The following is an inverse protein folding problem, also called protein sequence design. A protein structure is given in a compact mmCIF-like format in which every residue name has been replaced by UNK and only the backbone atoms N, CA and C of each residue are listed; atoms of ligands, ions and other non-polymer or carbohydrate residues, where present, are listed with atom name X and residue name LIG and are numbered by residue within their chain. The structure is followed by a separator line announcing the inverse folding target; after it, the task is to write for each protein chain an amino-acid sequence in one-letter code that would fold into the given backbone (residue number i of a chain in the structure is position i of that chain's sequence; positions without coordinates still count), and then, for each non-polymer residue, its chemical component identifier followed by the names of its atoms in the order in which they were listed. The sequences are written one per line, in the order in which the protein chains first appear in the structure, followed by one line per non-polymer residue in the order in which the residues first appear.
data_IF_803849927293
#
_entry.id   IF_803849927293
#
_cell.length_a   1.000
_cell.length_b   1.000
_cell.length_c   1.000
_cell.angle_alpha   90.00
_cell.angle_beta   90.00
_cell.angle_gamma   90.00
#
_symmetry.space_group_name_H-M   'P 1'
#
loop_
_entity.id
_entity.type
_entity.pdbx_description
1 polymer ?
#
# COMPACT_ATOMS: atom_id res chain seq x y z
N UNK A 1 -3.06 -7.06 19.92
CA UNK A 1 -4.08 -7.49 19.04
C UNK A 1 -3.72 -7.55 17.48
N UNK A 2 -4.05 -8.60 16.84
CA UNK A 2 -3.72 -8.69 14.93
C UNK A 2 -4.34 -7.59 14.64
N UNK A 3 -3.18 -7.05 13.47
CA UNK A 3 -4.64 -5.88 13.01
C UNK A 3 -5.40 -6.65 12.23
N UNK A 4 -6.70 -6.42 12.46
CA UNK A 4 -7.30 -6.70 11.24
C UNK A 4 -7.58 -5.64 10.13
N UNK A 5 -7.66 -6.87 8.63
CA UNK A 5 -8.11 -6.42 7.60
C UNK A 5 -9.35 -5.31 7.41
N UNK A 6 -9.38 -4.39 6.73
CA UNK A 6 -10.68 -3.51 6.85
C UNK A 6 -10.98 -3.57 5.52
N UNK A 7 -12.06 -3.27 4.99
CA UNK A 7 -12.09 -3.19 3.17
C UNK A 7 -11.44 -1.53 2.94
N UNK A 8 -10.96 -1.10 3.50
CA UNK A 8 -9.91 0.36 2.74
C UNK A 8 -8.90 -0.74 2.26
N UNK A 9 -8.02 -1.15 3.42
CA UNK A 9 -6.62 -2.28 3.36
C UNK A 9 -6.97 -3.08 1.44
N UNK A 10 -8.47 -3.91 1.47
CA UNK A 10 -8.54 -4.40 0.85
C UNK A 10 -8.42 -4.04 -0.74
N UNK A 11 -8.94 -2.66 -0.78
CA UNK A 11 -9.54 -1.18 -2.10
C UNK A 11 -7.70 -1.11 -2.03
N UNK A 12 -6.96 -1.12 -1.59
CA UNK A 12 -5.40 -0.42 -1.81
C UNK A 12 -4.57 -1.57 -2.40
N UNK A 13 -4.83 -3.22 -1.67
CA UNK A 13 -4.45 -4.43 -2.43
C UNK A 13 -5.24 -4.44 -3.46
N UNK A 14 -6.56 -4.38 -4.10
CA UNK A 14 -7.22 -4.71 -5.15
C UNK A 14 -6.27 -3.56 -6.65
N UNK A 15 -6.64 -2.59 -5.94
CA UNK A 15 -5.73 -0.88 -6.58
C UNK A 15 -4.20 -1.90 -7.27
N UNK A 16 -3.89 -1.86 -6.16
CA UNK A 16 -2.28 -2.46 -6.92
C UNK A 16 -1.91 -3.76 -7.69
N UNK A 17 -2.82 -4.70 -7.45
CA UNK A 17 -3.45 -5.81 -7.93
C UNK A 17 -3.85 -5.48 -10.02
N UNK A 18 -4.39 -3.85 -9.65
CA UNK A 18 -4.71 -3.73 -11.09
C UNK A 18 -3.95 -3.39 -11.50
N UNK A 19 -2.64 -2.72 -11.16
CA UNK A 19 -1.78 -1.82 -11.44
C UNK A 19 -1.63 -0.45 -10.98
N UNK A 20 -2.33 0.16 -10.47
CA UNK A 20 -2.30 1.10 -10.23
C UNK A 20 -1.26 1.74 -9.38
N UNK A 21 -0.72 3.07 -9.50
CA UNK A 21 0.80 3.25 -9.05
C UNK A 21 0.29 3.74 -7.33
N UNK A 22 0.93 2.88 -6.60
CA UNK A 22 1.26 3.39 -4.95
C UNK A 22 2.60 4.17 -4.83
N UNK A 23 2.41 5.49 -4.69
CA UNK A 23 3.30 6.48 -4.56
C UNK A 23 3.58 6.80 -3.10
N UNK A 24 5.19 6.86 -2.86
CA UNK A 24 5.55 7.67 -1.33
C UNK A 24 5.82 9.29 -2.04
N UNK A 25 5.82 10.10 -1.66
CA UNK A 25 6.05 11.56 -2.04
C UNK A 25 6.86 12.31 -0.90
N UNK A 26 8.07 12.34 -1.07
CA UNK A 26 8.71 13.36 -0.18
C UNK A 26 8.73 14.39 -0.08
N UNK A 27 8.55 15.70 0.40
CA UNK A 27 8.61 16.81 0.51
C UNK A 27 9.60 17.04 1.86
N UNK A 28 10.31 18.08 1.02
CA UNK A 28 11.79 18.74 2.07
C UNK A 28 11.26 19.01 3.58
N UNK A 29 10.78 19.92 3.22
CA UNK A 29 9.89 20.59 4.90
C UNK A 29 9.00 19.96 5.13
N UNK A 30 7.73 19.42 4.62
CA UNK A 30 6.65 18.72 5.32
C UNK A 30 6.56 17.22 4.68
N UNK A 31 6.30 16.53 6.22
CA UNK A 31 6.19 15.41 6.10
C UNK A 31 6.02 14.64 4.90
N UNK A 32 6.52 13.44 4.69
CA UNK A 32 6.00 12.74 3.40
C UNK A 32 4.56 12.33 3.61
N UNK A 33 3.94 12.02 2.33
CA UNK A 33 2.60 11.83 1.82
C UNK A 33 2.59 10.87 0.98
N UNK A 34 1.64 10.01 1.08
CA UNK A 34 1.31 8.47 0.00
C UNK A 34 0.12 8.92 -0.99
N UNK A 35 0.44 8.67 -1.66
CA UNK A 35 -1.01 8.73 -3.24
C UNK A 35 -1.31 7.61 -3.77
N UNK A 36 -2.22 6.81 -4.07
CA UNK A 36 -3.26 5.53 -4.83
C UNK A 36 -4.19 6.30 -5.64
N UNK A 37 -3.06 6.17 -7.19
CA UNK A 37 -3.49 6.60 -8.67
C UNK A 37 -4.30 8.05 -8.45
N UNK A 38 -2.57 8.43 -8.12
CA UNK A 38 -3.00 10.25 -7.52
C UNK A 38 -3.91 11.13 -6.12
N UNK A 39 -4.56 9.80 -5.76
CA UNK A 39 -5.76 10.25 -4.69
C UNK A 39 -4.36 10.24 -3.17
N UNK A 40 -4.88 11.15 -2.17
CA UNK A 40 -4.21 11.13 -1.12
C UNK A 40 -4.50 10.23 -0.17
N UNK A 41 -3.70 8.93 0.21
CA UNK A 41 -3.43 8.06 1.33
C UNK A 41 -4.06 8.44 2.62
N UNK A 42 -4.62 8.10 3.43
CA UNK A 42 -4.31 7.94 5.03
C UNK A 42 -2.84 7.01 5.59
N UNK A 43 -1.90 7.66 6.37
CA UNK A 43 -0.86 7.48 6.19
C UNK A 43 -0.88 6.06 7.18
N UNK A 44 -2.12 5.80 7.84
CA UNK A 44 -2.52 4.88 9.33
C UNK A 44 -2.44 3.50 8.19
N UNK A 45 -3.33 3.70 7.55
CA UNK A 45 -3.81 2.73 6.45
C UNK A 45 -2.31 2.17 5.44
N UNK A 46 -1.71 2.90 5.62
CA UNK A 46 -0.65 2.20 4.51
C UNK A 46 0.76 1.53 5.43
N UNK A 47 1.18 2.21 6.78
CA UNK A 47 1.20 2.07 7.40
C UNK A 47 1.20 0.83 7.93
N UNK A 48 -0.39 0.32 8.10
CA UNK A 48 -0.71 -1.31 8.43
C UNK A 48 -0.03 -2.34 7.49
N UNK A 49 -0.91 -1.82 6.01
CA UNK A 49 0.32 -2.73 5.03
C UNK A 49 1.33 -2.91 5.17
N UNK A 50 1.86 -2.02 5.51
CA UNK A 50 3.64 -2.26 5.66
C UNK A 50 4.36 -3.50 6.72
N UNK A 51 3.44 -2.55 7.82
CA UNK A 51 3.57 -3.56 9.24
C UNK A 51 3.35 -5.31 9.20
N UNK A 52 2.18 -5.40 8.24
CA UNK A 52 1.82 -6.62 7.85
C UNK A 52 2.20 -6.87 6.66
N UNK A 53 3.43 -6.24 5.98
CA UNK A 53 4.38 -6.95 5.20
C UNK A 53 3.16 -7.41 3.51
N UNK A 54 2.50 -6.65 3.52
CA UNK A 54 1.34 -7.30 2.60
C UNK A 54 2.10 -5.99 0.92
N UNK A 55 3.19 -5.31 1.34
CA UNK A 55 3.43 -3.98 0.15
C UNK A 55 5.27 -3.82 0.54
N UNK A 56 5.41 -3.41 -0.58
CA UNK A 56 7.00 -3.39 -0.29
C UNK A 56 6.72 -2.28 -0.95
N UNK A 57 8.41 -1.26 -0.53
CA UNK A 57 8.94 -0.43 -1.24
C UNK A 57 9.79 -1.39 -2.65
N UNK A 58 9.53 -0.31 -3.79
CA UNK A 58 10.17 -1.09 -5.21
C UNK A 58 11.60 -0.61 -5.28
N UNK A 59 12.60 -1.51 -5.29
CA UNK A 59 14.12 -1.13 -4.22
C UNK A 59 14.39 -0.63 -6.06
N UNK A 60 15.25 0.40 -5.79
CA UNK A 60 15.88 1.24 -7.28
C UNK A 60 16.28 2.98 -7.35
N UNK A 61 15.09 3.88 -6.24
CA UNK A 61 15.20 4.90 -6.61
C UNK A 61 15.62 5.71 -5.40
N UNK A 62 16.77 6.48 -5.30
CA UNK A 62 16.75 8.09 -4.80
C UNK A 62 16.01 8.94 -5.09
N UNK A 63 14.67 9.01 -5.83
CA UNK A 63 13.68 9.82 -6.09
C UNK A 63 12.76 10.24 -4.82
N UNK A 64 12.79 11.54 -5.48
CA UNK A 64 11.40 12.29 -4.72
C UNK A 64 10.40 11.43 -4.14
N UNK A 65 9.75 10.71 -5.56
CA UNK A 65 8.74 9.29 -5.62
C UNK A 65 9.23 8.07 -5.34
N UNK A 66 9.11 7.55 -4.28
CA UNK A 66 8.65 5.91 -4.16
C UNK A 66 7.55 5.03 -4.45
N UNK A 67 8.04 3.83 -5.24
CA UNK A 67 6.71 3.49 -5.67
C UNK A 67 6.74 1.86 -4.86
N UNK A 68 4.97 1.72 -4.98
CA UNK A 68 5.30 0.01 -3.71
C UNK A 68 4.56 -0.85 -4.41
N UNK A 69 4.80 -1.99 -4.18
CA UNK A 69 4.15 -3.34 -4.87
C UNK A 69 3.67 -4.29 -3.95
N UNK A 70 2.87 -4.96 -4.36
CA UNK A 70 1.99 -5.79 -3.81
C UNK A 70 3.10 -7.00 -3.44
N UNK A 71 3.61 -7.72 -2.33
CA UNK A 71 3.83 -8.86 -1.77
C UNK A 71 3.37 -10.09 -2.30
N UNK A 72 3.99 -11.09 -2.12
CA UNK A 72 3.17 -12.49 -2.35
C UNK A 72 2.50 -12.80 -1.40
N UNK A 73 2.79 -12.34 0.05
CA UNK A 73 1.98 -12.30 1.25
C UNK A 73 0.40 -11.68 1.15
N UNK A 74 0.58 -10.36 0.23
CA UNK A 74 -0.18 -9.06 0.21
C UNK A 74 -1.20 -9.78 -1.16
N UNK A 75 -0.89 -10.71 -1.94
CA UNK A 75 -1.24 -11.28 -3.13
C UNK A 75 -2.69 -12.23 -2.35
N UNK A 76 -1.88 -13.38 -1.80
CA UNK A 76 -2.57 -14.48 -0.99
C UNK A 76 -3.42 -13.88 -0.20
N UNK A 77 -3.39 -12.86 0.83
CA UNK A 77 -3.95 -12.31 1.76
C UNK A 77 -5.22 -11.51 0.65
N UNK A 78 -4.56 -11.19 -0.08
CA UNK A 78 -6.45 -10.57 -1.11
C UNK A 78 -7.23 -11.01 -1.65
N UNK A 79 -6.26 -12.77 -2.06
CA UNK A 79 -7.13 -13.88 -2.71
C UNK A 79 -8.53 -14.09 -1.89
N UNK A 80 -7.35 -14.97 -0.22
CA UNK A 80 -8.49 -15.63 0.90
C UNK A 80 -9.59 -14.65 1.15
N UNK A 81 -9.17 -12.71 1.02
CA UNK A 81 -10.39 -12.13 1.69
C UNK A 81 -11.78 -12.32 0.47
N UNK A 82 -11.49 -12.20 -0.58
CA UNK A 82 -12.28 -12.69 -1.44
C UNK A 82 -13.12 -13.67 -1.71
N UNK A 83 -12.54 -14.77 -0.93
CA UNK A 83 -12.95 -15.99 -0.70
C UNK A 83 -14.01 -15.87 0.25
N UNK A 84 -14.02 -15.06 1.10
CA UNK A 84 -14.77 -14.46 2.51
C UNK A 84 -16.00 -14.51 2.41
N UNK A 85 -16.52 -13.88 1.44
CA UNK A 85 -17.25 -13.23 0.99
C UNK A 85 -18.48 -13.94 -0.24
#
# INVERSE_FOLDING_TARGET
MPLELTAPHIRVLSALQEGAPLLLHRRGDRGPYYTLQGRRLSVVLLKDLETLRLIERESGTERAVVAYALTSAGRSTLVMWQHLD
#
